data_IF_064644869605
#
_entry.id   IF_064644869605
#
_cell.length_a   1.000
_cell.length_b   1.000
_cell.length_c   1.000
_cell.angle_alpha   90.00
_cell.angle_beta   90.00
_cell.angle_gamma   90.00
#
_symmetry.space_group_name_H-M   'P 1'
#
loop_
_entity.id
_entity.type
_entity.pdbx_description
1 polymer ?
#
# COMPACT_ATOMS: atom_id res chain seq x y z
N UNK A 1 43.86 -12.48 -48.27
CA UNK A 1 42.69 -12.37 -48.62
C UNK A 1 41.43 -12.78 -48.26
N UNK A 2 41.45 -13.91 -47.59
CA UNK A 2 40.16 -14.71 -46.97
C UNK A 2 39.26 -13.51 -45.58
N UNK A 3 39.67 -12.59 -44.95
CA UNK A 3 39.75 -11.98 -43.86
C UNK A 3 38.91 -10.38 -44.04
N UNK A 4 38.93 -10.12 -45.91
CA UNK A 4 38.18 -8.96 -46.24
C UNK A 4 36.80 -9.55 -46.96
N UNK A 5 36.57 -10.51 -46.81
CA UNK A 5 35.17 -11.18 -47.70
C UNK A 5 34.03 -11.50 -46.37
N UNK A 6 34.69 -11.85 -44.85
CA UNK A 6 33.87 -11.88 -43.75
C UNK A 6 33.41 -10.68 -43.52
N UNK A 7 34.38 -9.66 -43.33
CA UNK A 7 34.10 -8.42 -42.77
C UNK A 7 32.73 -7.21 -43.87
N UNK A 8 33.00 -7.73 -45.06
CA UNK A 8 31.67 -7.07 -46.08
C UNK A 8 30.63 -7.91 -45.66
N UNK A 9 30.61 -9.11 -45.35
CA UNK A 9 29.37 -10.05 -45.19
C UNK A 9 28.39 -9.65 -43.55
N UNK A 10 29.21 -9.11 -42.95
CA UNK A 10 29.10 -8.48 -41.31
C UNK A 10 28.67 -7.42 -41.52
N UNK A 11 28.77 -6.44 -42.28
CA UNK A 11 28.59 -4.99 -42.77
C UNK A 11 27.20 -5.03 -43.58
N UNK A 12 27.11 -6.04 -44.49
CA UNK A 12 25.74 -5.96 -45.28
C UNK A 12 24.71 -6.76 -44.30
N UNK A 13 24.79 -7.57 -42.89
CA UNK A 13 23.88 -8.15 -42.48
C UNK A 13 23.31 -7.02 -41.59
N UNK A 14 24.42 -6.18 -41.11
CA UNK A 14 24.01 -4.82 -40.33
C UNK A 14 23.24 -3.81 -41.27
N UNK A 15 23.59 -3.75 -42.40
CA UNK A 15 22.61 -2.62 -43.19
C UNK A 15 21.85 -2.92 -43.30
N UNK A 16 21.35 -4.12 -43.46
CA UNK A 16 19.63 -4.63 -44.05
C UNK A 16 18.91 -4.36 -42.81
N UNK A 17 19.83 -4.81 -41.00
CA UNK A 17 18.91 -4.61 -40.19
C UNK A 17 18.57 -2.84 -39.94
N UNK A 18 19.25 -1.54 -40.41
CA UNK A 18 19.09 -0.17 -40.26
C UNK A 18 18.28 0.45 -41.10
N UNK A 19 18.22 -0.32 -42.02
CA UNK A 19 17.13 0.17 -43.14
C UNK A 19 15.34 -0.18 -43.00
N UNK A 20 15.16 -0.60 -42.27
CA UNK A 20 13.67 -0.96 -41.44
C UNK A 20 13.54 -0.17 -40.36
N UNK A 21 13.64 0.27 -40.03
CA UNK A 21 13.55 1.46 -38.47
C UNK A 21 12.88 2.85 -38.99
N UNK A 22 12.30 2.84 -39.89
CA UNK A 22 11.95 4.04 -40.11
C UNK A 22 10.21 3.25 -39.99
N UNK A 23 9.48 3.48 -38.61
CA UNK A 23 8.49 4.21 -38.60
C UNK A 23 7.87 3.66 -37.43
N UNK A 24 8.01 5.16 -36.47
CA UNK A 24 7.13 4.70 -35.38
C UNK A 24 7.12 6.17 -35.03
N UNK A 25 6.43 7.12 -35.64
CA UNK A 25 6.45 8.85 -35.19
C UNK A 25 5.29 9.00 -34.11
N UNK A 26 4.36 7.93 -33.83
CA UNK A 26 3.47 7.57 -33.14
C UNK A 26 3.13 8.43 -31.58
N UNK A 27 4.58 7.56 -31.15
CA UNK A 27 4.83 7.48 -29.78
C UNK A 27 5.78 9.01 -29.10
N UNK A 28 6.42 9.77 -30.01
CA UNK A 28 6.93 10.49 -29.60
C UNK A 28 6.00 11.90 -29.45
N UNK A 29 5.04 12.11 -30.64
CA UNK A 29 4.30 12.68 -30.48
C UNK A 29 2.93 12.69 -29.47
N UNK A 30 2.77 11.19 -29.26
CA UNK A 30 1.83 11.17 -27.48
C UNK A 30 2.90 11.59 -26.63
N UNK A 31 4.40 11.33 -26.34
CA UNK A 31 4.69 11.88 -25.09
C UNK A 31 4.88 13.33 -25.03
N UNK A 32 5.39 13.94 -26.22
CA UNK A 32 5.18 15.62 -26.10
C UNK A 32 3.62 15.98 -26.19
N UNK A 33 2.53 15.48 -26.64
CA UNK A 33 1.10 15.58 -26.08
C UNK A 33 0.69 15.79 -24.56
N UNK A 34 1.50 14.67 -23.87
CA UNK A 34 0.80 14.37 -22.72
C UNK A 34 1.63 15.57 -21.45
N UNK A 35 3.25 15.42 -22.58
CA UNK A 35 4.19 16.41 -21.67
C UNK A 35 3.45 17.94 -21.82
N UNK A 36 2.82 18.01 -22.61
CA UNK A 36 2.42 20.27 -22.89
C UNK A 36 1.03 19.96 -22.15
N UNK A 37 -0.18 18.81 -21.96
CA UNK A 37 -1.07 18.41 -20.90
C UNK A 37 -0.78 18.78 -19.64
N UNK A 38 0.70 17.41 -19.26
CA UNK A 38 0.99 18.02 -17.47
C UNK A 38 1.88 19.18 -17.31
N UNK A 39 2.15 20.00 -18.23
CA UNK A 39 2.62 21.45 -18.29
C UNK A 39 1.21 22.44 -18.50
N UNK A 40 0.35 22.27 -19.11
CA UNK A 40 -0.86 23.09 -18.89
C UNK A 40 -1.64 22.87 -17.75
N UNK A 41 -1.69 21.35 -17.27
CA UNK A 41 -2.14 21.49 -15.79
C UNK A 41 -1.81 21.75 -14.59
N UNK A 42 -0.39 21.90 -14.34
CA UNK A 42 0.86 22.44 -13.82
C UNK A 42 0.40 24.15 -13.27
N UNK A 43 0.53 24.31 -14.74
CA UNK A 43 0.09 26.13 -15.03
C UNK A 43 -1.58 26.27 -14.74
N UNK A 44 -2.35 25.68 -14.65
CA UNK A 44 -3.53 25.77 -14.26
C UNK A 44 -3.61 25.74 -12.83
N UNK A 45 -2.66 25.16 -11.83
CA UNK A 45 -2.47 24.88 -9.92
C UNK A 45 -1.56 25.39 -9.67
N UNK A 46 -0.64 26.48 -10.37
CA UNK A 46 -0.24 27.43 -9.98
C UNK A 46 -0.19 28.94 -9.95
N UNK A 47 -1.28 29.00 -10.87
CA UNK A 47 -1.80 30.63 -10.80
C UNK A 47 -2.93 30.92 -10.06
N UNK A 48 -2.34 31.09 -8.68
CA UNK A 48 -3.38 31.67 -7.15
C UNK A 48 -4.19 31.32 -7.29
N UNK A 49 -4.36 31.27 -6.01
CA UNK A 49 -5.81 31.25 -4.74
C UNK A 49 -7.07 30.33 -5.19
N UNK A 50 -6.78 29.46 -4.68
CA UNK A 50 -8.17 29.10 -3.72
C UNK A 50 -9.20 29.73 -3.45
N UNK A 51 -10.38 30.22 -4.58
CA UNK A 51 -11.63 30.52 -3.50
C UNK A 51 -12.82 29.69 -3.73
N UNK A 52 -13.11 29.38 -2.68
CA UNK A 52 -14.80 28.36 -2.46
C UNK A 52 -15.36 28.85 -3.60
N UNK A 53 -15.84 27.80 -4.44
CA UNK A 53 -17.33 27.98 -5.45
C UNK A 53 -18.36 27.29 -4.70
N UNK A 54 -19.24 28.11 -4.02
CA UNK A 54 -20.60 27.98 -4.10
C UNK A 54 -21.15 26.84 -5.02
N UNK A 55 -22.06 25.76 -4.27
CA UNK A 55 -22.56 24.49 -5.10
C UNK A 55 -23.62 25.15 -6.17
N UNK A 56 -23.99 26.42 -6.41
CA UNK A 56 -24.83 26.91 -7.42
C UNK A 56 -23.83 27.30 -8.73
N UNK A 57 -22.89 27.42 -8.81
CA UNK A 57 -22.01 27.51 -10.03
C UNK A 57 -21.85 26.10 -10.84
N UNK A 58 -21.61 24.99 -10.31
CA UNK A 58 -21.39 23.59 -10.72
C UNK A 58 -22.89 23.26 -11.86
N UNK A 59 -24.04 23.61 -10.58
CA UNK A 59 -25.07 22.98 -11.59
C UNK A 59 -25.36 24.25 -12.59
N UNK A 60 -24.98 25.00 -13.10
CA UNK A 60 -25.10 26.27 -13.69
C UNK A 60 -24.74 25.89 -14.68
N UNK A 61 -23.06 25.83 -14.60
CA UNK A 61 -21.81 24.99 -15.83
C UNK A 61 -22.44 23.84 -16.28
N UNK A 62 -22.65 23.58 -15.33
CA UNK A 62 -23.36 21.28 -16.07
C UNK A 62 -24.92 21.94 -16.57
N UNK A 63 -25.79 22.66 -16.31
CA UNK A 63 -26.66 22.88 -16.99
C UNK A 63 -26.61 24.13 -18.24
N UNK A 64 -25.25 24.96 -18.46
CA UNK A 64 -24.96 25.17 -19.56
C UNK A 64 -24.24 24.73 -20.39
N UNK A 65 -23.49 23.99 -20.09
CA UNK A 65 -23.03 22.92 -20.84
C UNK A 65 -23.89 21.77 -21.61
N UNK A 66 -24.77 21.06 -20.79
CA UNK A 66 -25.87 20.10 -21.01
C UNK A 66 -27.13 20.88 -22.05
N UNK A 67 -27.12 22.71 -21.58
CA UNK A 67 -28.19 22.99 -22.10
C UNK A 67 -27.70 23.36 -24.03
N UNK A 68 -25.92 24.35 -23.87
CA UNK A 68 -25.74 24.49 -25.37
C UNK A 68 -25.09 23.24 -26.13
N UNK A 69 -25.00 22.00 -25.56
CA UNK A 69 -25.04 21.01 -26.95
C UNK A 69 -26.33 20.22 -26.56
N UNK A 70 -27.26 20.17 -25.85
CA UNK A 70 -28.58 19.54 -26.17
C UNK A 70 -29.11 20.74 -27.10
N UNK A 71 -29.34 21.94 -26.95
CA UNK A 71 -30.02 23.04 -27.69
C UNK A 71 -29.72 23.17 -29.37
N UNK A 72 -28.49 22.65 -29.61
CA UNK A 72 -27.98 22.76 -30.89
C UNK A 72 -28.44 21.94 -31.76
N UNK A 73 -28.73 21.08 -31.32
CA UNK A 73 -29.11 19.42 -31.96
C UNK A 73 -30.62 19.28 -31.81
N UNK A 74 -31.46 19.55 -30.54
CA UNK A 74 -32.72 19.54 -30.30
C UNK A 74 -33.70 20.56 -30.91
N UNK A 75 -32.96 21.77 -31.21
CA UNK A 75 -33.43 23.06 -32.02
C UNK A 75 -33.03 22.38 -33.62
N UNK A 76 -31.88 21.93 -33.74
CA UNK A 76 -32.16 21.35 -35.54
C UNK A 76 -33.43 20.51 -35.71
N UNK A 77 -33.34 19.65 -34.70
CA UNK A 77 -34.32 18.35 -35.08
C UNK A 77 -36.37 19.32 -34.37
N UNK A 78 -36.48 20.11 -33.30
CA UNK A 78 -37.57 20.87 -33.00
C UNK A 78 -38.01 22.11 -34.21
N UNK A 79 -37.28 22.61 -35.07
CA UNK A 79 -37.40 22.99 -35.88
C UNK A 79 -37.82 22.34 -37.32
N UNK A 80 -37.48 21.25 -37.29
CA UNK A 80 -37.33 20.19 -37.94
C UNK A 80 -38.68 19.53 -38.52
N UNK A 81 -38.94 19.21 -36.90
CA UNK A 81 -40.56 19.21 -36.65
C UNK A 81 -41.51 19.49 -36.52
N UNK A 82 -41.44 21.16 -36.84
CA UNK A 82 -42.35 22.23 -36.39
C UNK A 82 -42.56 21.85 -37.87
N UNK A 83 -41.63 22.34 -39.00
CA UNK A 83 -41.83 22.05 -40.13
C UNK A 83 -42.44 21.03 -40.82
N UNK A 84 -42.42 20.19 -40.68
CA UNK A 84 -42.25 18.37 -41.27
C UNK A 84 -43.98 18.01 -40.70
N UNK A 85 -44.26 18.65 -39.13
CA UNK A 85 -45.72 18.71 -38.51
C UNK A 85 -46.32 19.64 -39.67
N UNK A 86 -45.83 20.82 -39.68
CA UNK A 86 -46.75 22.16 -40.57
C UNK A 86 -46.73 21.92 -41.92
N UNK A 87 -45.86 20.77 -42.97
CA UNK A 87 -46.59 20.17 -43.78
C UNK A 87 -46.90 19.22 -44.30
N UNK A 88 -47.20 18.19 -42.63
CA UNK A 88 -48.24 17.00 -42.75
C UNK A 88 -49.48 17.70 -42.98
N UNK A 89 -49.65 19.11 -41.88
CA UNK A 89 -50.91 19.44 -41.22
C UNK A 89 -51.34 20.00 -42.82
N UNK A 90 -50.64 21.13 -43.51
CA UNK A 90 -51.29 21.26 -44.68
C UNK A 90 -50.85 20.70 -46.04
N UNK A 91 -50.52 19.12 -45.82
CA UNK A 91 -50.90 18.31 -47.17
C UNK A 91 -52.06 17.68 -46.69
N UNK A 92 -52.12 17.20 -45.35
CA UNK A 92 -53.48 16.56 -44.80
C UNK A 92 -54.59 17.44 -45.28
N UNK A 93 -54.46 19.21 -44.97
CA UNK A 93 -56.06 19.98 -44.93
C UNK A 93 -55.66 20.41 -47.03
N UNK A 94 -54.85 20.46 -47.45
CA UNK A 94 -55.04 20.18 -48.93
C UNK A 94 -55.76 19.08 -49.82
N UNK A 95 -55.36 17.98 -49.24
CA UNK A 95 -55.95 16.67 -49.49
C UNK A 95 -57.39 16.72 -49.39
N UNK A 96 -58.07 17.09 -47.80
CA UNK A 96 -59.01 16.82 -47.50
C UNK A 96 -60.14 17.45 -48.60
N UNK A 97 -60.20 18.57 -48.99
CA UNK A 97 -60.90 19.87 -49.79
C UNK A 97 -61.10 19.05 -51.30
N UNK A 98 -59.99 18.81 -51.68
CA UNK A 98 -60.16 18.40 -53.38
C UNK A 98 -59.99 16.98 -54.54
N UNK A 99 -60.17 15.99 -54.08
CA UNK A 99 -60.12 14.38 -54.59
C UNK A 99 -60.20 13.37 -53.66
N UNK A 100 -61.52 13.21 -53.58
CA UNK A 100 -62.26 12.12 -52.98
C UNK A 100 -62.88 11.12 -54.40
N UNK A 101 -62.34 10.37 -54.25
CA UNK A 101 -62.66 8.88 -55.22
C UNK A 101 -61.93 7.98 -54.62
N UNK A 102 -62.80 7.00 -53.68
CA UNK A 102 -62.68 5.72 -53.42
C UNK A 102 -61.75 4.45 -53.62
N UNK A 103 -61.24 4.78 -54.60
CA UNK A 103 -59.80 3.76 -55.21
C UNK A 103 -58.95 4.42 -54.84
N UNK A 104 -58.39 5.42 -54.64
CA UNK A 104 -57.12 6.68 -53.98
C UNK A 104 -56.74 5.95 -52.67
N UNK A 105 -58.48 5.63 -51.55
CA UNK A 105 -58.20 5.59 -50.19
C UNK A 105 -57.55 4.52 -50.00
N UNK A 106 -58.04 3.62 -50.64
CA UNK A 106 -57.20 2.36 -50.47
C UNK A 106 -55.94 1.82 -50.59
N UNK A 107 -55.62 2.41 -51.67
CA UNK A 107 -53.98 2.50 -51.83
C UNK A 107 -53.58 3.28 -51.06
N UNK A 108 -53.82 4.68 -51.05
CA UNK A 108 -53.20 5.42 -49.86
C UNK A 108 -53.02 4.63 -48.77
N UNK A 109 -53.95 4.27 -47.89
CA UNK A 109 -53.95 3.42 -46.89
C UNK A 109 -53.11 2.55 -46.72
N UNK A 110 -53.14 1.58 -47.52
CA UNK A 110 -52.16 0.40 -47.76
C UNK A 110 -50.72 0.78 -47.88
N UNK A 111 -50.98 1.79 -48.64
CA UNK A 111 -48.87 2.55 -48.66
C UNK A 111 -48.66 3.06 -47.80
N UNK A 112 -49.99 3.88 -46.81
CA UNK A 112 -49.42 4.04 -45.58
C UNK A 112 -49.36 3.12 -44.61
N UNK A 113 -49.93 2.25 -43.86
CA UNK A 113 -50.05 0.93 -43.33
C UNK A 113 -48.45 0.64 -43.70
N UNK A 114 -47.73 0.17 -45.10
CA UNK A 114 -46.24 -0.42 -44.93
C UNK A 114 -45.54 0.65 -44.55
N UNK A 115 -45.74 1.93 -44.76
CA UNK A 115 -44.75 3.03 -44.41
C UNK A 115 -44.37 3.17 -43.25
N UNK A 116 -45.61 3.18 -42.39
CA UNK A 116 -45.82 3.21 -40.92
C UNK A 116 -44.79 2.34 -40.24
N UNK A 117 -45.28 0.74 -40.88
CA UNK A 117 -44.89 -0.30 -40.11
C UNK A 117 -43.24 -0.49 -40.64
N UNK A 118 -42.90 -0.09 -41.60
CA UNK A 118 -41.56 0.25 -42.09
C UNK A 118 -40.70 1.52 -41.15
N UNK A 119 -41.73 2.25 -41.03
CA UNK A 119 -41.14 3.64 -39.91
C UNK A 119 -40.79 3.16 -38.70
N UNK A 120 -41.72 2.50 -38.32
CA UNK A 120 -41.64 2.19 -36.39
C UNK A 120 -40.19 0.66 -36.72
N UNK A 121 -40.42 -0.07 -37.31
CA UNK A 121 -39.15 -1.19 -37.69
C UNK A 121 -37.92 0.19 -37.43
N UNK A 122 -37.65 1.22 -38.64
CA UNK A 122 -36.54 1.33 -38.67
C UNK A 122 -36.01 2.23 -37.89
N UNK A 123 -37.29 2.81 -36.87
CA UNK A 123 -36.88 3.16 -35.76
C UNK A 123 -36.85 2.59 -34.42
N UNK A 124 -37.32 1.38 -34.37
CA UNK A 124 -37.05 0.23 -33.49
C UNK A 124 -35.58 0.15 -33.81
N UNK A 125 -34.92 -0.41 -35.08
CA UNK A 125 -33.68 -1.13 -35.07
C UNK A 125 -32.49 0.01 -34.84
N UNK A 126 -32.79 1.72 -34.95
CA UNK A 126 -32.32 2.77 -34.79
C UNK A 126 -32.26 2.60 -33.07
N UNK A 127 -33.26 2.69 -32.69
CA UNK A 127 -33.39 2.37 -30.64
C UNK A 127 -32.37 1.38 -30.33
N UNK A 128 -32.17 0.28 -31.00
CA UNK A 128 -31.62 -1.18 -30.40
C UNK A 128 -30.28 -1.01 -30.53
N UNK A 129 -29.82 -0.10 -32.10
CA UNK A 129 -28.28 0.34 -32.55
C UNK A 129 -27.67 1.38 -30.86
N UNK A 130 -28.58 2.31 -31.10
CA UNK A 130 -27.92 3.55 -29.82
C UNK A 130 -27.92 2.68 -29.12
N UNK A 131 -28.65 2.17 -27.93
CA UNK A 131 -28.74 1.24 -27.13
C UNK A 131 -27.56 0.27 -26.50
N UNK A 132 -27.28 -0.51 -27.92
CA UNK A 132 -25.96 -1.41 -28.22
C UNK A 132 -24.58 -0.40 -28.13
N UNK A 133 -24.80 0.85 -28.71
CA UNK A 133 -23.48 1.64 -29.05
C UNK A 133 -23.18 1.94 -27.57
N UNK A 134 -24.56 2.71 -26.45
CA UNK A 134 -24.32 3.40 -25.48
C UNK A 134 -23.91 2.42 -24.52
N UNK A 135 -24.31 0.81 -24.47
CA UNK A 135 -23.65 -0.20 -23.39
C UNK A 135 -22.30 -0.46 -24.03
N UNK A 136 -21.75 -0.70 -24.96
CA UNK A 136 -20.63 -0.64 -25.33
C UNK A 136 -19.00 0.84 -25.24
N UNK A 137 -19.75 1.77 -25.20
CA UNK A 137 -19.23 2.86 -24.83
C UNK A 137 -19.45 3.01 -23.48
N UNK A 138 -20.14 2.60 -22.10
CA UNK A 138 -20.21 2.58 -21.06
C UNK A 138 -19.64 1.74 -20.55
N UNK A 139 -19.51 0.31 -21.18
CA UNK A 139 -18.44 -0.71 -20.83
C UNK A 139 -17.30 -0.20 -20.82
N UNK A 140 -16.82 0.39 -22.04
CA UNK A 140 -15.47 1.27 -21.99
C UNK A 140 -15.07 2.10 -21.30
N UNK A 141 -15.80 2.94 -21.01
CA UNK A 141 -15.62 4.09 -19.90
C UNK A 141 -15.34 3.13 -18.33
N UNK A 142 -16.17 2.19 -18.13
CA UNK A 142 -16.20 1.48 -16.97
C UNK A 142 -14.26 0.80 -16.58
N UNK A 143 -14.39 -0.01 -17.91
CA UNK A 143 -12.87 -0.51 -18.26
C UNK A 143 -11.67 0.59 -17.75
N UNK A 144 -11.57 1.84 -18.61
CA UNK A 144 -11.12 2.88 -18.61
C UNK A 144 -10.79 3.56 -17.02
N UNK A 145 -12.07 3.40 -16.72
CA UNK A 145 -12.18 4.14 -15.14
C UNK A 145 -11.29 3.06 -14.19
N UNK A 146 -11.66 1.85 -14.52
CA UNK A 146 -10.66 0.99 -13.51
C UNK A 146 -9.46 0.99 -13.50
N UNK A 147 -9.19 0.96 -15.08
CA UNK A 147 -7.62 1.11 -15.43
C UNK A 147 -7.29 1.99 -14.75
N UNK A 148 -7.35 3.43 -14.68
CA UNK A 148 -7.07 4.66 -13.87
C UNK A 148 -7.25 4.34 -12.76
N UNK A 149 -7.54 4.02 -11.82
CA UNK A 149 -8.09 3.91 -10.68
C UNK A 149 -6.84 2.66 -10.03
N UNK A 150 -6.36 1.70 -10.74
CA UNK A 150 -5.91 1.13 -10.30
C UNK A 150 -4.39 1.57 -10.62
N UNK A 151 -4.08 2.12 -11.70
CA UNK A 151 -2.94 3.11 -12.17
C UNK A 151 -2.40 4.16 -11.42
N UNK A 152 -3.72 4.82 -10.63
CA UNK A 152 -3.70 5.48 -9.57
C UNK A 152 -3.29 4.90 -8.14
N UNK A 153 -3.35 3.73 -7.85
CA UNK A 153 -3.41 3.13 -6.70
C UNK A 153 -1.90 2.51 -6.59
N UNK A 154 -1.37 2.06 -7.56
CA UNK A 154 -0.07 1.25 -7.49
C UNK A 154 0.65 2.64 -7.49
N UNK A 155 1.14 3.54 -8.40
CA UNK A 155 1.44 5.18 -8.38
C UNK A 155 1.48 5.39 -6.97
N UNK A 156 0.24 5.60 -6.30
CA UNK A 156 0.33 5.74 -4.81
C UNK A 156 1.37 5.02 -3.78
N UNK A 157 1.55 3.49 -4.35
CA UNK A 157 2.11 2.53 -3.55
C UNK A 157 3.83 3.01 -3.73
N UNK A 158 4.08 2.96 -5.22
CA UNK A 158 5.68 3.14 -5.26
C UNK A 158 5.86 4.27 -4.49
N UNK A 159 5.25 5.66 -4.69
CA UNK A 159 5.64 7.07 -4.05
C UNK A 159 6.18 7.03 -2.81
N UNK A 160 4.90 5.92 -2.22
CA UNK A 160 5.24 5.83 -0.27
C UNK A 160 6.21 5.08 -0.29
N UNK A 161 6.53 4.29 -1.03
CA UNK A 161 7.65 3.03 -0.61
C UNK A 161 8.49 4.09 -0.60
N UNK A 162 9.28 4.86 -1.74
CA UNK A 162 10.13 5.48 -1.76
C UNK A 162 10.43 7.09 -0.55
N UNK A 163 9.30 7.29 -0.62
CA UNK A 163 9.09 7.85 0.68
C UNK A 163 10.01 7.77 1.84
N UNK A 164 9.41 5.70 2.09
CA UNK A 164 10.01 5.51 3.40
C UNK A 164 11.24 5.17 2.97
N UNK A 165 11.72 4.89 2.05
CA UNK A 165 13.28 4.70 2.06
C UNK A 165 13.98 5.63 2.27
N UNK A 166 13.51 6.88 1.64
CA UNK A 166 14.43 8.24 2.01
C UNK A 166 14.23 8.95 3.93
N UNK A 167 13.49 8.60 4.39
CA UNK A 167 12.94 8.39 5.72
C UNK A 167 13.96 7.65 6.57
N UNK A 168 14.01 6.38 5.86
CA UNK A 168 14.84 5.50 6.47
C UNK A 168 16.48 5.96 6.70
N UNK A 169 16.93 6.69 5.81
CA UNK A 169 18.05 7.21 5.67
C UNK A 169 18.24 8.24 6.53
N UNK A 170 17.31 9.34 6.98
CA UNK A 170 17.20 10.46 7.81
C UNK A 170 16.92 9.57 8.93
N UNK A 171 16.05 8.56 9.48
CA UNK A 171 16.16 7.82 10.50
C UNK A 171 17.59 7.30 11.25
N UNK A 172 18.48 6.68 10.65
CA UNK A 172 19.51 6.46 10.67
C UNK A 172 20.62 7.79 11.06
N UNK A 173 20.23 8.72 10.40
CA UNK A 173 21.25 9.52 10.87
C UNK A 173 20.62 10.41 11.91
N UNK A 174 19.38 10.96 11.67
CA UNK A 174 19.16 11.50 13.18
C UNK A 174 18.28 11.02 13.71
N UNK A 175 17.90 9.44 14.58
CA UNK A 175 16.81 8.63 14.72
C UNK A 175 16.00 9.57 16.26
N UNK A 176 16.12 10.14 16.59
CA UNK A 176 15.63 12.04 17.67
C UNK A 176 14.50 12.74 16.85
N UNK A 177 14.86 12.67 15.65
CA UNK A 177 14.30 13.89 14.70
C UNK A 177 13.00 14.07 15.00
N UNK A 178 12.30 15.33 15.78
CA UNK A 178 10.98 15.20 15.83
C UNK A 178 10.15 15.15 14.20
N UNK A 179 10.83 16.35 13.06
CA UNK A 179 10.45 16.13 12.06
C UNK A 179 10.37 15.00 11.32
N UNK A 180 11.17 14.01 11.46
CA UNK A 180 11.29 12.79 10.74
C UNK A 180 10.03 12.05 11.27
N UNK A 181 9.96 11.91 12.97
CA UNK A 181 8.85 11.46 13.51
C UNK A 181 7.59 11.77 12.57
N UNK A 182 7.36 13.23 12.36
CA UNK A 182 6.02 13.66 12.12
C UNK A 182 6.07 13.18 10.75
N UNK A 183 7.08 13.20 9.84
CA UNK A 183 6.59 12.83 8.47
C UNK A 183 6.10 11.27 8.04
N UNK A 184 6.87 10.03 8.98
CA UNK A 184 6.87 9.07 9.09
C UNK A 184 5.16 8.77 9.65
N UNK A 185 4.50 9.57 10.72
CA UNK A 185 3.35 9.90 11.06
C UNK A 185 2.29 9.74 10.07
N UNK A 186 2.89 10.75 8.91
CA UNK A 186 2.13 10.78 7.94
C UNK A 186 2.15 10.09 6.87
N UNK A 187 2.81 9.29 6.68
CA UNK A 187 3.19 8.37 5.49
C UNK A 187 2.39 7.22 6.38
N UNK A 188 2.82 6.81 7.31
CA UNK A 188 1.71 6.28 7.88
C UNK A 188 -0.21 6.07 8.33
N UNK A 189 -0.32 7.25 7.98
CA UNK A 189 -1.90 7.53 7.85
C UNK A 189 -2.06 7.75 6.45
N UNK A 190 -1.35 7.69 5.46
CA UNK A 190 -1.63 7.97 3.97
C UNK A 190 -1.55 6.11 3.61
N UNK A 191 -0.71 5.41 4.21
CA UNK A 191 -1.03 4.04 3.53
C UNK A 191 -1.95 3.55 3.95
N UNK A 192 -2.74 3.87 5.36
CA UNK A 192 -3.78 3.48 5.90
C UNK A 192 -5.18 3.92 5.02
N UNK A 193 -5.19 5.12 4.46
CA UNK A 193 -5.68 5.35 3.44
C UNK A 193 -6.39 4.48 2.76
N UNK A 194 -4.87 3.64 1.84
CA UNK A 194 -5.37 3.21 0.81
C UNK A 194 -5.14 1.79 1.24
N UNK A 195 -5.24 1.51 2.62
CA UNK A 195 -5.40 -0.15 3.08
C UNK A 195 -3.74 -0.61 2.43
N UNK A 196 -2.69 -0.08 2.48
CA UNK A 196 -1.62 -0.88 1.62
C UNK A 196 -0.43 -1.85 3.10
N UNK A 197 -1.46 -2.70 3.03
CA UNK A 197 -1.15 -3.88 4.55
C UNK A 197 0.54 -4.05 4.49
N UNK A 198 1.43 -3.85 3.18
CA UNK A 198 2.29 -4.33 2.77
C UNK A 198 3.50 -3.26 3.28
N UNK A 199 3.06 -1.97 3.51
CA UNK A 199 4.22 -0.62 4.04
C UNK A 199 3.88 -0.59 5.27
N UNK A 200 2.48 -0.54 5.92
CA UNK A 200 2.15 -0.32 7.77
C UNK A 200 2.44 -0.86 8.32
N UNK A 201 3.40 -1.89 8.57
CA UNK A 201 4.39 -2.85 9.26
C UNK A 201 5.98 -2.29 9.16
N UNK A 202 6.19 -1.48 8.13
CA UNK A 202 7.54 -0.91 7.96
C UNK A 202 7.88 0.01 7.89
N UNK A 203 6.42 0.56 8.00
CA UNK A 203 6.38 2.23 8.71
C UNK A 203 6.26 2.10 10.28
N UNK A 204 5.72 1.21 10.79
CA UNK A 204 5.44 1.28 12.21
C UNK A 204 6.85 0.64 13.06
N UNK A 205 7.39 -0.09 12.11
CA UNK A 205 9.28 -0.30 12.30
C UNK A 205 10.20 0.84 12.66
N UNK A 206 10.17 1.75 11.98
CA UNK A 206 10.87 2.59 11.51
C UNK A 206 10.46 3.44 12.57
N UNK A 207 8.92 3.88 12.69
CA UNK A 207 8.66 4.82 14.19
C UNK A 207 8.70 4.13 15.61
N UNK A 208 9.00 2.85 15.62
CA UNK A 208 9.34 2.18 16.98
C UNK A 208 10.67 2.97 17.24
N UNK A 209 11.52 2.35 16.69
CA UNK A 209 12.99 3.04 16.70
C UNK A 209 12.96 4.84 16.97
N UNK A 210 12.34 5.36 16.03
CA UNK A 210 12.24 6.68 16.57
C UNK A 210 11.60 7.05 17.68
N UNK A 211 10.59 6.63 18.08
CA UNK A 211 9.62 6.78 19.68
C UNK A 211 10.76 6.70 20.74
N UNK A 212 11.52 5.29 20.69
CA UNK A 212 12.12 4.70 21.80
C UNK A 212 13.36 6.00 21.59
N UNK A 213 14.08 5.84 20.04
CA UNK A 213 15.13 7.10 20.58
C UNK A 213 14.73 8.46 21.19
N UNK A 214 13.55 8.96 21.17
CA UNK A 214 13.10 9.83 21.52
C UNK A 214 12.48 9.83 23.05
N UNK A 215 12.79 9.02 23.58
CA UNK A 215 12.16 8.75 24.71
C UNK A 215 10.57 8.25 24.80
N UNK A 216 9.50 8.22 24.11
CA UNK A 216 8.07 8.64 23.57
C UNK A 216 7.65 6.94 24.25
N UNK A 217 8.17 7.06 25.15
CA UNK A 217 7.40 5.18 25.72
C UNK A 217 6.31 4.76 25.43
N UNK A 218 5.33 5.98 26.10
CA UNK A 218 3.59 5.81 25.87
C UNK A 218 3.04 5.97 24.66
N UNK A 219 3.70 6.34 23.48
CA UNK A 219 3.99 6.58 22.13
C UNK A 219 4.23 5.23 21.52
N UNK A 220 5.00 4.83 21.52
CA UNK A 220 5.43 3.64 21.23
C UNK A 220 5.01 2.32 21.37
N UNK A 221 4.38 2.25 22.84
CA UNK A 221 2.99 1.11 23.53
C UNK A 221 2.11 1.45 22.66
N UNK A 222 1.42 2.38 22.51
CA UNK A 222 0.11 2.98 21.38
C UNK A 222 0.73 2.55 20.02
N UNK A 223 1.28 2.97 19.78
CA UNK A 223 1.64 2.21 17.95
C UNK A 223 1.32 0.82 18.65
N UNK A 224 2.37 0.35 18.80
CA UNK A 224 2.37 -1.32 18.88
C UNK A 224 0.76 -2.00 19.23
N UNK A 225 0.25 -1.72 20.50
CA UNK A 225 -1.07 -2.03 20.99
C UNK A 225 -1.70 -1.60 19.33
N UNK A 226 -2.03 -0.78 18.99
CA UNK A 226 -2.89 -0.50 17.49
C UNK A 226 -2.42 -1.56 16.71
N UNK A 227 -1.60 -1.68 16.11
CA UNK A 227 -0.90 -2.79 14.61
C UNK A 227 -0.05 -3.80 15.11
N UNK A 228 -0.06 -4.53 16.45
CA UNK A 228 0.47 -5.73 16.52
C UNK A 228 -0.38 -6.33 16.16
N UNK A 229 -2.01 -6.46 16.23
CA UNK A 229 -3.29 -6.68 16.58
C UNK A 229 -3.45 -7.36 14.93
N UNK A 230 -3.05 -6.53 14.06
CA UNK A 230 -4.02 -6.75 12.19
C UNK A 230 -2.70 -6.62 11.45
N UNK A 231 -1.65 -6.87 12.05
CA UNK A 231 -0.11 -6.96 11.08
C UNK A 231 0.58 -7.71 11.85
N UNK A 232 1.40 -8.27 10.96
CA UNK A 232 2.46 -9.05 11.76
C UNK A 232 3.58 -8.36 11.60
N UNK A 233 3.89 -7.44 12.68
CA UNK A 233 4.88 -6.50 13.51
C UNK A 233 6.06 -7.60 13.00
N UNK A 234 7.24 -7.14 13.02
CA UNK A 234 8.85 -7.88 13.18
C UNK A 234 9.11 -8.03 14.53
N UNK A 235 9.93 -9.37 14.78
CA UNK A 235 10.27 -9.50 15.82
C UNK A 235 10.94 -8.76 16.86
N UNK A 236 12.33 -7.68 15.60
CA UNK A 236 13.11 -6.77 16.48
C UNK A 236 12.25 -5.71 16.54
N UNK A 237 10.83 -5.33 16.61
CA UNK A 237 10.33 -4.39 16.06
C UNK A 237 9.42 -4.25 18.17
N UNK A 238 8.81 -5.86 18.04
CA UNK A 238 8.32 -6.44 19.37
C UNK A 238 9.12 -6.27 20.35
N UNK A 239 10.57 -6.71 20.63
CA UNK A 239 11.81 -6.80 21.17
C UNK A 239 12.10 -5.32 21.47
N UNK A 240 12.35 -4.20 20.84
CA UNK A 240 12.62 -2.71 21.02
C UNK A 240 11.32 -2.13 21.97
N UNK A 241 10.29 -2.90 21.84
CA UNK A 241 9.20 -1.99 22.41
C UNK A 241 8.74 -3.00 23.81
N UNK A 242 9.39 -4.38 24.11
CA UNK A 242 9.23 -5.00 25.68
C UNK A 242 10.35 -4.35 25.87
N UNK A 243 11.71 -4.20 25.49
CA UNK A 243 12.62 -3.56 26.35
C UNK A 243 12.48 -1.96 27.23
N UNK A 244 11.90 -0.90 26.15
CA UNK A 244 11.11 0.02 26.76
C UNK A 244 10.46 -0.55 28.44
N UNK A 245 9.41 -1.45 28.14
CA UNK A 245 8.35 -1.55 29.18
C UNK A 245 9.37 -2.25 30.21
N UNK A 246 10.36 -3.07 29.87
CA UNK A 246 11.50 -4.02 31.09
C UNK A 246 12.12 -2.94 31.61
N UNK A 247 12.66 -1.58 31.06
CA UNK A 247 12.98 -0.78 31.75
C UNK A 247 11.94 0.32 32.69
N UNK A 248 11.04 0.16 32.18
CA UNK A 248 9.99 1.42 33.31
C UNK A 248 9.72 0.11 34.31
N UNK A 249 9.88 -1.38 34.02
CA UNK A 249 9.50 -2.19 34.86
C UNK A 249 10.94 -2.53 35.88
N UNK A 250 11.93 -2.41 35.66
CA UNK A 250 12.74 -2.30 36.64
C UNK A 250 13.12 -1.38 37.68
N UNK A 251 12.70 0.29 36.45
CA UNK A 251 13.20 1.23 37.50
C UNK A 251 12.00 1.69 38.21
N UNK A 252 10.64 1.37 38.35
CA UNK A 252 10.01 1.51 38.95
C UNK A 252 9.18 0.43 39.63
N UNK A 253 9.16 -0.94 39.08
CA UNK A 253 8.36 -1.71 39.65
C UNK A 253 6.92 -1.67 39.17
N UNK A 254 6.75 -1.09 37.96
CA UNK A 254 5.32 -1.67 37.40
C UNK A 254 5.14 -3.03 36.83
N UNK A 255 3.89 -3.52 37.31
CA UNK A 255 3.61 -4.69 37.03
C UNK A 255 3.21 -5.00 35.98
N UNK A 256 2.51 -3.74 35.84
CA UNK A 256 1.88 -3.77 34.04
C UNK A 256 2.58 -3.62 32.94
N UNK A 257 3.82 -2.95 33.21
CA UNK A 257 4.83 -2.62 32.23
C UNK A 257 5.29 -4.30 32.05
N UNK A 258 5.59 -4.66 33.22
CA UNK A 258 6.24 -6.49 33.25
C UNK A 258 5.24 -7.16 32.32
N UNK A 259 4.22 -7.10 32.50
CA UNK A 259 3.18 -7.96 31.91
C UNK A 259 3.14 -7.63 30.34
N UNK A 260 3.04 -6.41 29.96
CA UNK A 260 3.22 -5.71 28.44
C UNK A 260 4.61 -6.19 27.78
N UNK A 261 5.77 -6.15 28.58
CA UNK A 261 6.98 -6.38 28.17
C UNK A 261 6.70 -8.09 27.81
N UNK A 262 6.15 -8.45 28.52
CA UNK A 262 6.45 -10.52 28.25
C UNK A 262 5.76 -10.58 27.11
N UNK A 263 4.54 -10.08 27.28
CA UNK A 263 3.49 -9.95 25.99
C UNK A 263 4.22 -9.72 24.79
N UNK A 264 4.79 -8.90 24.61
CA UNK A 264 5.35 -8.46 23.64
C UNK A 264 6.63 -9.07 23.11
N UNK A 265 7.11 -10.01 24.16
CA UNK A 265 8.45 -10.80 24.30
C UNK A 265 7.91 -12.25 23.44
N UNK A 266 6.61 -13.02 23.71
CA UNK A 266 6.19 -13.93 23.59
C UNK A 266 5.45 -13.89 21.74
N UNK A 267 4.99 -12.74 21.68
CA UNK A 267 4.43 -12.02 20.39
C UNK A 267 5.52 -12.38 19.25
N UNK A 268 7.30 -11.50 20.13
CA UNK A 268 7.98 -11.69 18.95
C UNK A 268 8.09 -13.49 18.54
N UNK A 269 8.12 -14.36 19.63
CA UNK A 269 8.82 -15.83 19.77
C UNK A 269 7.70 -16.50 18.65
N UNK A 270 6.44 -16.50 19.02
CA UNK A 270 5.27 -16.49 18.27
C UNK A 270 5.90 -16.46 16.66
N UNK A 271 6.43 -15.23 16.32
CA UNK A 271 6.76 -14.96 15.29
C UNK A 271 8.03 -15.54 14.36
N UNK A 272 9.19 -16.33 15.84
CA UNK A 272 10.05 -16.38 15.36
C UNK A 272 10.47 -17.49 16.64
N UNK A 273 10.43 -18.60 16.60
CA UNK A 273 10.59 -20.20 17.52
C UNK A 273 12.00 -19.81 17.43
N UNK A 274 12.42 -19.83 19.26
CA UNK A 274 13.73 -20.02 19.62
C UNK A 274 14.28 -18.70 19.39
N UNK A 275 14.20 -17.27 18.98
CA UNK A 275 14.56 -16.44 19.09
C UNK A 275 14.92 -15.58 20.57
N UNK A 276 16.94 -15.29 20.34
CA UNK A 276 16.99 -15.68 21.28
C UNK A 276 17.51 -14.45 22.10
N UNK A 277 17.22 -13.28 20.96
CA UNK A 277 16.84 -11.83 21.87
C UNK A 277 15.82 -11.98 22.61
N UNK A 278 14.76 -12.27 22.04
CA UNK A 278 13.39 -12.38 23.53
C UNK A 278 13.48 -13.33 24.24
N UNK A 279 14.16 -14.36 24.19
CA UNK A 279 14.92 -14.97 25.96
C UNK A 279 15.16 -14.60 26.58
N UNK A 280 16.50 -14.06 25.84
CA UNK A 280 17.29 -13.24 26.99
C UNK A 280 16.55 -12.23 27.90
N UNK A 281 15.93 -11.67 27.01
CA UNK A 281 14.87 -10.43 28.25
C UNK A 281 13.86 -11.10 28.95
N UNK A 282 13.83 -12.32 28.77
CA UNK A 282 12.36 -13.05 29.22
C UNK A 282 12.99 -13.64 30.52
N UNK A 283 14.78 -13.91 30.71
CA UNK A 283 15.02 -14.50 31.76
C UNK A 283 15.86 -13.25 32.34
N UNK A 284 15.82 -12.10 31.79
CA UNK A 284 16.58 -10.68 32.58
C UNK A 284 14.87 -10.41 33.60
N UNK A 285 13.81 -10.03 32.77
CA UNK A 285 12.64 -10.51 33.63
C UNK A 285 12.13 -11.09 34.99
N UNK A 286 12.84 -12.32 34.69
CA UNK A 286 12.67 -13.33 36.13
C UNK A 286 13.62 -13.31 36.66
N UNK A 287 14.90 -12.38 36.46
CA UNK A 287 15.92 -12.02 37.40
C UNK A 287 15.53 -10.85 37.85
N UNK A 288 15.10 -10.01 36.97
CA UNK A 288 14.24 -8.53 38.07
C UNK A 288 12.97 -9.29 38.88
N UNK A 289 12.51 -10.26 38.73
CA UNK A 289 11.47 -10.54 39.60
C UNK A 289 11.98 -11.14 41.07
N UNK A 290 12.62 -12.16 40.84
CA UNK A 290 13.57 -13.06 41.94
C UNK A 290 14.67 -11.56 43.12
N UNK A 291 15.13 -10.97 42.10
CA UNK A 291 15.74 -9.70 42.96
C UNK A 291 14.68 -8.91 43.73
N UNK A 292 13.53 -9.05 43.41
CA UNK A 292 12.37 -7.91 43.86
C UNK A 292 11.05 -8.45 44.63
N UNK A 293 11.32 -10.39 44.10
CA UNK A 293 10.92 -10.70 45.41
C UNK A 293 11.29 -10.37 47.22
N UNK A 294 9.81 -10.56 47.72
CA UNK A 294 9.61 -10.40 49.33
C UNK A 294 9.49 -11.60 49.71
N UNK A 295 9.26 -12.39 48.95
CA UNK A 295 8.52 -13.80 49.62
C UNK A 295 9.19 -15.00 48.88
N UNK A 296 9.89 -16.24 49.67
CA UNK A 296 10.36 -17.17 48.95
C UNK A 296 9.13 -17.53 47.71
N UNK A 297 8.10 -17.63 48.00
CA UNK A 297 7.05 -18.29 46.62
C UNK A 297 7.36 -17.73 45.81
N UNK A 298 7.17 -16.30 45.73
CA UNK A 298 7.90 -15.20 44.60
C UNK A 298 8.91 -15.30 44.16
N UNK A 299 10.04 -15.38 44.55
CA UNK A 299 11.69 -16.13 44.14
C UNK A 299 11.43 -17.64 43.62
N UNK A 300 10.78 -18.47 43.97
CA UNK A 300 10.57 -19.51 43.41
C UNK A 300 9.92 -19.55 42.44
N UNK A 301 8.64 -18.78 42.08
CA UNK A 301 7.93 -18.72 40.68
C UNK A 301 9.20 -17.85 39.49
N UNK A 302 9.58 -17.07 39.92
CA UNK A 302 11.31 -16.09 39.22
C UNK A 302 11.89 -17.31 38.41
N UNK A 303 12.55 -17.87 39.65
CA UNK A 303 13.09 -19.05 39.19
C UNK A 303 12.69 -20.31 38.60
N UNK A 304 11.67 -20.76 38.71
CA UNK A 304 10.57 -22.12 37.56
C UNK A 304 10.45 -21.06 36.26
N UNK A 305 10.12 -19.72 36.08
CA UNK A 305 10.08 -19.02 34.80
C UNK A 305 11.22 -19.37 34.33
N UNK A 306 12.38 -18.64 34.92
CA UNK A 306 13.72 -18.87 34.11
C UNK A 306 14.29 -20.06 33.59
N UNK A 307 13.92 -21.45 34.17
CA UNK A 307 14.10 -22.75 34.27
C UNK A 307 13.60 -23.35 33.17
N UNK A 308 12.45 -22.44 32.73
CA UNK A 308 11.58 -22.77 31.55
C UNK A 308 12.17 -22.48 30.73
N UNK A 309 12.45 -20.82 30.60
CA UNK A 309 13.50 -20.17 28.77
C UNK A 309 14.55 -20.85 29.11
N UNK A 310 15.37 -21.54 29.63
CA UNK A 310 16.79 -21.82 29.58
C UNK A 310 16.32 -23.49 29.34
N UNK A 311 15.25 -23.80 29.30
CA UNK A 311 15.82 -25.43 28.70
C UNK A 311 14.82 -25.29 27.82
N UNK A 312 14.01 -24.60 27.02
CA UNK A 312 13.74 -23.71 25.66
C UNK A 312 15.37 -23.52 24.90
N UNK A 313 16.06 -22.88 25.23
CA UNK A 313 17.20 -22.62 25.13
C UNK A 313 18.26 -23.89 24.99
N UNK A 314 18.50 -24.59 25.77
CA UNK A 314 19.72 -25.65 26.04
C UNK A 314 19.17 -26.70 25.34
N UNK A 315 17.65 -27.28 25.14
CA UNK A 315 16.82 -27.93 24.61
C UNK A 315 16.32 -27.66 23.34
N UNK A 316 16.94 -26.52 22.38
CA UNK A 316 16.22 -26.08 21.51
C UNK A 316 17.07 -27.42 20.12
N UNK A 317 16.77 -26.99 18.88
CA UNK A 317 17.04 -27.88 18.05
C UNK A 317 18.01 -27.10 17.05
N UNK A 318 18.04 -26.02 16.96
CA UNK A 318 19.34 -24.69 17.15
C UNK A 318 19.85 -24.06 17.76
N UNK A 319 21.32 -24.46 17.50
CA UNK A 319 22.09 -23.38 18.07
C UNK A 319 22.31 -21.87 18.26
N UNK A 320 21.04 -21.30 17.44
CA UNK A 320 20.82 -19.76 17.21
C UNK A 320 20.27 -19.30 18.11
N UNK A 321 19.31 -19.92 18.59
CA UNK A 321 18.54 -19.39 19.87
C UNK A 321 19.89 -19.23 21.19
N UNK A 322 20.80 -20.17 21.47
CA UNK A 322 21.83 -19.74 22.48
C UNK A 322 23.02 -19.17 21.70
N UNK A 323 22.98 -18.67 20.76
CA UNK A 323 24.13 -17.68 20.38
C UNK A 323 23.74 -15.92 20.34
N UNK A 324 21.91 -16.18 20.00
CA UNK A 324 21.57 -14.97 20.58
C UNK A 324 21.29 -14.42 21.82
N UNK A 325 20.63 -15.15 22.42
CA UNK A 325 20.42 -15.33 23.77
C UNK A 325 22.29 -14.77 24.45
N UNK A 326 23.33 -15.28 24.36
CA UNK A 326 24.21 -15.22 24.85
C UNK A 326 24.48 -13.38 24.40
N UNK A 327 24.48 -13.00 23.37
CA UNK A 327 25.19 -11.87 22.52
C UNK A 327 24.04 -10.79 23.09
N UNK A 328 22.96 -10.78 23.13
CA UNK A 328 21.61 -10.42 24.38
C UNK A 328 21.89 -10.34 25.87
N UNK A 329 22.80 -11.16 26.42
CA UNK A 329 22.57 -10.89 27.83
C UNK A 329 24.33 -10.69 27.83
N UNK A 330 25.58 -10.66 27.13
CA UNK A 330 26.18 -10.11 26.76
C UNK A 330 26.59 -8.33 26.94
N UNK A 331 25.44 -7.82 26.16
CA UNK A 331 25.12 -6.60 26.32
C UNK A 331 24.25 -5.88 26.81
N UNK A 332 23.41 -6.69 27.84
CA UNK A 332 22.77 -6.18 29.03
C UNK A 332 24.03 -5.99 29.86
N UNK A 333 24.87 -7.13 29.96
CA UNK A 333 25.97 -7.17 30.86
C UNK A 333 26.97 -5.81 31.25
N UNK A 334 26.96 -5.31 30.06
CA UNK A 334 27.51 -4.08 30.07
C UNK A 334 26.74 -2.41 30.60
N UNK A 335 25.84 -3.02 31.14
CA UNK A 335 24.56 -2.31 30.94
C UNK A 335 24.84 -1.70 32.52
N UNK A 336 25.05 -1.10 32.96
CA UNK A 336 24.69 -0.98 34.38
C UNK A 336 23.90 -0.60 34.92
N UNK A 337 22.21 -0.49 34.43
CA UNK A 337 21.21 -1.15 35.28
C UNK A 337 21.20 -2.59 35.53
N UNK A 338 21.45 -3.25 34.08
CA UNK A 338 21.31 -4.61 34.01
C UNK A 338 22.06 -5.59 34.16
N UNK A 339 23.38 -5.05 34.06
CA UNK A 339 24.85 -6.11 34.51
C UNK A 339 24.57 -7.55 35.90
N UNK A 340 23.66 -6.81 36.98
CA UNK A 340 23.42 -7.29 38.02
C UNK A 340 22.52 -8.41 37.96
N UNK A 341 21.48 -8.16 37.30
CA UNK A 341 20.49 -9.49 36.82
C UNK A 341 21.30 -11.05 35.91
N UNK A 342 22.80 -10.50 35.15
CA UNK A 342 23.26 -11.27 34.06
C UNK A 342 24.06 -12.10 35.23
N UNK A 343 24.54 -11.46 36.34
CA UNK A 343 25.70 -12.01 37.15
C UNK A 343 24.65 -13.04 38.18
N UNK A 344 23.56 -12.61 38.48
CA UNK A 344 22.46 -13.49 39.16
C UNK A 344 21.93 -14.52 38.21
N UNK A 345 21.69 -14.12 37.22
CA UNK A 345 21.71 -15.68 36.70
C UNK A 345 22.90 -16.54 36.10
N UNK A 346 23.94 -16.16 36.00
CA UNK A 346 25.14 -16.98 35.93
C UNK A 346 25.58 -17.76 37.49
N UNK A 347 25.21 -17.04 38.60
CA UNK A 347 24.90 -17.64 40.28
C UNK A 347 24.06 -18.58 40.34
N UNK A 348 22.70 -18.32 40.09
CA UNK A 348 21.59 -19.41 39.92
C UNK A 348 21.35 -19.86 39.27
N UNK A 349 21.91 -20.48 38.69
CA UNK A 349 21.74 -21.50 37.18
C UNK A 349 22.99 -21.66 36.28
N UNK A 350 24.13 -22.35 36.88
CA UNK A 350 25.52 -22.00 36.62
C UNK A 350 25.92 -23.13 35.31
N UNK A 351 25.03 -24.38 35.54
CA UNK A 351 24.95 -25.40 34.55
C UNK A 351 24.37 -24.92 33.37
N UNK A 352 23.36 -24.54 32.96
CA UNK A 352 22.56 -24.24 32.17
C UNK A 352 23.01 -23.01 31.29
N UNK A 353 23.89 -22.09 32.20
CA UNK A 353 24.66 -20.75 31.34
C UNK A 353 25.71 -21.61 31.00
N UNK A 354 26.44 -22.59 31.35
CA UNK A 354 27.70 -23.39 30.94
C UNK A 354 27.22 -23.87 29.95
N UNK A 355 25.95 -25.17 29.66
CA UNK A 355 25.78 -25.69 28.75
C UNK A 355 24.68 -24.36 27.21
N UNK A 356 24.63 -23.18 27.40
CA UNK A 356 24.23 -22.57 26.69
C UNK A 356 25.55 -22.13 25.84
N UNK A 357 26.34 -21.25 26.76
CA UNK A 357 27.82 -21.16 26.29
C UNK A 357 28.16 -22.06 25.33
N UNK A 358 28.28 -23.35 25.59
CA UNK A 358 28.49 -24.41 24.52
C UNK A 358 28.13 -25.00 23.47
N UNK A 359 27.08 -24.43 23.27
CA UNK A 359 25.76 -24.33 22.02
C UNK A 359 26.13 -23.19 21.39
N UNK A 360 26.32 -22.08 21.94
CA UNK A 360 26.46 -20.70 21.11
C UNK A 360 28.30 -20.65 20.37
N UNK A 361 28.76 -21.30 21.02
CA UNK A 361 30.35 -21.79 20.53
C UNK A 361 29.81 -22.28 19.60
N UNK A 362 29.48 -23.38 19.37
CA UNK A 362 29.33 -23.97 17.69
C UNK A 362 28.84 -23.09 16.92
N UNK A 363 27.54 -22.84 17.14
CA UNK A 363 26.66 -21.81 16.59
C UNK A 363 27.82 -20.23 15.68
N UNK A 364 28.79 -19.93 16.68
CA UNK A 364 29.91 -19.09 16.26
C UNK A 364 30.74 -19.72 15.26
N UNK A 365 31.23 -20.87 15.22
CA UNK A 365 31.99 -21.58 14.61
C UNK A 365 31.77 -21.79 13.38
N UNK A 366 30.21 -22.27 13.15
CA UNK A 366 29.51 -22.33 11.98
C UNK A 366 28.90 -21.47 11.34
N UNK A 367 28.68 -19.48 11.86
CA UNK A 367 29.20 -18.68 11.31
C UNK A 367 30.59 -18.00 10.35
N UNK A 368 31.59 -18.51 11.27
CA UNK A 368 32.67 -18.55 10.75
C UNK A 368 32.85 -19.07 9.64
N UNK A 369 32.72 -20.58 9.50
CA UNK A 369 33.24 -20.91 8.60
C UNK A 369 32.04 -20.79 6.99
N UNK A 370 30.79 -20.46 7.23
CA UNK A 370 29.96 -19.89 6.40
C UNK A 370 30.51 -18.48 5.76
N UNK A 371 31.15 -17.56 6.42
CA UNK A 371 32.02 -16.43 6.18
C UNK A 371 33.48 -16.85 5.29
N UNK A 372 34.16 -17.89 5.64
CA UNK A 372 35.39 -18.09 4.88
C UNK A 372 34.56 -19.20 3.98
N UNK A 373 33.96 -19.78 3.50
CA UNK A 373 33.59 -20.18 2.34
C UNK A 373 33.09 -19.73 0.78
N UNK A 374 33.36 -18.55 1.44
CA UNK A 374 32.90 -17.36 0.26
C UNK A 374 34.27 -16.80 -0.40
#
# INVERSE_FOLDING_TARGET
MKFLFLYCSLLFVCFRYTANAQQTPSLQYQLDSVNEQVRQLQKQLAEEHYTRIPNNDFDERLEYKISNQMQSEFLFWGTGMIAFFGLIGGILAFAGDKLMNDRVEKVVRKELSHLKDQLVSDIHQKIKDVEGSLEKELSHVEASLTEVMNFTLESKKFIYQQELEKLRNEVNKAPNSTDVMHRLQELLRKAEEIRYETLIPLIVEELTYVYYASRKYKDLEKLISTYAKDYRLKETTLVNAALSCINDYESYGSKSKREKGLEYLELALDQVSGYGEAQGLKLQVYMIDYSRAKVEQEKNMALKGAQGVLDEIVFAYSDVSAGETLRRLSRDHKNKAFAKYVDLLHNLFPEEMKKMEERATNYNHLLQEAKSGN
#
